data_IF_465934411145
#
_entry.id   IF_465934411145
#
_cell.length_a   1.000
_cell.length_b   1.000
_cell.length_c   1.000
_cell.angle_alpha   90.00
_cell.angle_beta   90.00
_cell.angle_gamma   90.00
#
_symmetry.space_group_name_H-M   'P 1'
#
loop_
_entity.id
_entity.type
_entity.pdbx_description
1 polymer ?
#
# COMPACT_ATOMS: atom_id res chain seq x y z
N UNK A 1 -22.45 32.06 2.38
CA UNK A 1 -21.35 32.11 2.16
C UNK A 1 -20.30 31.67 2.58
N UNK A 2 -20.16 31.23 4.16
CA UNK A 2 -19.01 31.63 5.03
C UNK A 2 -17.57 31.07 4.89
N UNK A 3 -16.33 32.33 5.47
CA UNK A 3 -15.31 31.75 4.77
C UNK A 3 -14.95 30.19 5.47
N UNK A 4 -15.62 29.46 6.10
CA UNK A 4 -15.32 28.13 7.17
C UNK A 4 -15.59 26.70 5.51
N UNK A 5 -16.20 27.69 4.39
CA UNK A 5 -16.47 26.49 3.55
C UNK A 5 -15.15 26.54 2.63
N UNK A 6 -14.26 27.15 2.92
CA UNK A 6 -12.90 27.59 1.78
C UNK A 6 -11.54 26.58 2.91
N UNK A 7 -11.67 26.44 4.42
CA UNK A 7 -10.74 25.81 5.07
C UNK A 7 -10.65 24.15 4.62
N UNK A 8 -11.97 24.01 4.63
CA UNK A 8 -11.89 22.18 4.34
C UNK A 8 -11.35 21.74 2.90
N UNK A 9 -11.78 22.42 2.25
CA UNK A 9 -10.73 22.61 0.67
C UNK A 9 -9.50 22.54 0.72
N UNK A 10 -8.64 23.52 2.01
CA UNK A 10 -7.29 24.02 2.14
C UNK A 10 -6.67 22.94 3.03
N UNK A 11 -7.09 22.30 3.71
CA UNK A 11 -7.26 21.49 4.65
C UNK A 11 -6.85 19.71 3.39
N UNK A 12 -7.27 19.58 2.36
CA UNK A 12 -7.61 18.43 1.53
C UNK A 12 -6.34 18.65 0.68
N UNK A 13 -4.88 19.38 0.89
CA UNK A 13 -4.09 19.09 -0.36
C UNK A 13 -2.46 18.79 0.39
N UNK A 14 -2.32 18.90 1.46
CA UNK A 14 -1.32 19.30 2.29
C UNK A 14 -0.95 18.21 2.99
N UNK A 15 -2.03 17.32 3.38
CA UNK A 15 -2.15 15.91 4.28
C UNK A 15 -2.25 14.84 3.10
N UNK A 16 -2.29 15.38 2.08
CA UNK A 16 -2.53 14.06 0.60
C UNK A 16 -1.16 13.86 0.28
N UNK A 17 -0.37 14.28 0.81
CA UNK A 17 1.11 14.51 0.47
C UNK A 17 2.15 13.51 -0.03
N UNK A 18 1.79 12.12 1.04
CA UNK A 18 3.37 11.41 1.00
C UNK A 18 3.01 9.74 -0.27
N UNK A 19 2.25 9.26 0.02
CA UNK A 19 2.01 8.16 -1.28
C UNK A 19 1.70 8.47 -2.61
N UNK A 20 0.96 9.36 -3.01
CA UNK A 20 0.94 10.13 -4.47
C UNK A 20 1.88 10.60 -4.64
N UNK A 21 2.27 11.52 -4.12
CA UNK A 21 3.87 12.46 -4.47
C UNK A 21 5.05 11.56 -4.33
N UNK A 22 5.25 10.45 -3.85
CA UNK A 22 6.52 9.54 -3.62
C UNK A 22 6.10 8.65 -4.71
N UNK A 23 5.27 8.29 -5.37
CA UNK A 23 4.85 7.69 -6.58
C UNK A 23 5.35 8.71 -7.86
N UNK A 24 4.55 9.90 -7.67
CA UNK A 24 5.10 10.90 -9.04
C UNK A 24 6.81 11.30 -8.98
N UNK A 25 7.01 11.44 -7.65
CA UNK A 25 8.73 11.94 -6.76
C UNK A 25 9.58 10.68 -7.54
N UNK A 26 9.18 9.52 -7.74
CA UNK A 26 9.78 8.16 -8.68
C UNK A 26 9.48 7.80 -9.22
N UNK A 27 8.75 8.59 -10.23
CA UNK A 27 7.85 8.96 -11.22
C UNK A 27 8.77 9.08 -12.65
N UNK A 28 10.34 9.02 -12.68
CA UNK A 28 11.32 8.86 -13.33
C UNK A 28 11.24 7.47 -14.23
N UNK A 29 10.13 6.78 -12.99
CA UNK A 29 10.10 5.41 -13.76
C UNK A 29 8.75 5.48 -14.16
N UNK A 30 9.00 4.72 -15.59
CA UNK A 30 7.26 4.35 -16.32
C UNK A 30 6.33 3.80 -15.54
N UNK A 31 7.00 3.13 -14.88
CA UNK A 31 5.70 1.95 -13.50
C UNK A 31 4.79 2.90 -12.87
N UNK A 32 5.56 4.16 -12.15
CA UNK A 32 4.53 4.81 -10.91
C UNK A 32 3.46 5.48 -11.72
N UNK A 33 4.21 6.26 -13.08
CA UNK A 33 2.87 6.67 -13.99
C UNK A 33 1.50 5.32 -14.36
N UNK A 34 1.95 4.48 -14.57
CA UNK A 34 1.06 3.41 -15.00
C UNK A 34 -0.06 3.45 -13.70
N UNK A 35 0.75 3.17 -12.18
CA UNK A 35 0.44 2.75 -11.13
C UNK A 35 -0.77 3.78 -11.12
N UNK A 36 -0.20 5.67 -11.21
CA UNK A 36 -1.25 6.43 -10.65
C UNK A 36 -2.29 6.38 -11.82
N UNK A 37 -2.11 6.67 -12.95
CA UNK A 37 -3.13 5.98 -14.47
C UNK A 37 -4.06 5.59 -13.89
N UNK A 38 -3.74 4.59 -12.89
CA UNK A 38 -5.41 3.54 -13.00
C UNK A 38 -5.47 2.95 -11.77
N UNK A 39 -4.76 3.40 -10.76
CA UNK A 39 -5.02 3.48 -9.59
C UNK A 39 -6.35 4.39 -8.63
N UNK A 40 -7.56 3.89 -8.84
CA UNK A 40 -8.25 4.96 -8.23
C UNK A 40 -8.43 6.12 -6.93
N UNK A 41 -8.58 7.11 -7.22
CA UNK A 41 -8.83 7.98 -5.94
C UNK A 41 -8.97 7.81 -4.49
N UNK A 42 -10.15 6.64 -4.67
CA UNK A 42 -10.53 6.18 -3.14
C UNK A 42 -9.43 5.28 -2.71
N UNK A 43 -8.74 4.19 -3.34
CA UNK A 43 -7.94 3.74 -3.08
C UNK A 43 -6.08 3.81 -3.11
N UNK A 44 -6.18 5.16 -3.68
CA UNK A 44 -5.32 5.80 -3.14
C UNK A 44 -4.91 6.84 -2.03
N UNK A 45 -6.45 7.05 -1.90
CA UNK A 45 -6.81 7.89 -0.29
C UNK A 45 -6.78 6.78 0.65
N UNK A 46 -7.26 5.61 0.83
CA UNK A 46 -7.06 4.50 1.68
C UNK A 46 -5.50 3.86 2.18
N UNK A 47 -4.94 3.69 0.81
CA UNK A 47 -3.37 3.70 1.02
C UNK A 47 -2.58 4.59 1.94
N UNK A 48 -2.84 5.83 1.36
CA UNK A 48 -2.03 7.23 1.88
C UNK A 48 -2.25 7.35 3.56
N UNK A 49 -3.57 6.93 3.89
CA UNK A 49 -4.33 6.45 5.27
C UNK A 49 -3.39 5.65 6.05
N UNK A 50 -3.33 3.91 5.35
CA UNK A 50 -2.56 3.39 6.01
C UNK A 50 -0.90 3.74 5.93
N UNK A 51 -0.15 4.70 5.07
CA UNK A 51 1.02 4.87 4.78
C UNK A 51 1.46 6.07 5.97
N UNK A 52 0.29 6.92 6.30
CA UNK A 52 0.39 8.16 7.71
C UNK A 52 -0.03 7.59 8.79
N UNK A 53 -1.16 6.51 9.20
CA UNK A 53 -1.32 6.33 10.08
C UNK A 53 -0.42 5.00 10.91
N UNK A 54 -0.29 4.01 9.85
CA UNK A 54 0.57 2.78 10.28
C UNK A 54 2.41 2.59 10.69
N UNK A 55 2.47 2.62 12.11
CA UNK A 55 3.80 2.70 11.71
C UNK A 55 5.03 1.42 11.65
N UNK A 56 4.48 0.04 11.27
CA UNK A 56 5.19 -0.65 10.97
C UNK A 56 5.50 0.03 9.42
N UNK A 57 4.34 0.19 8.60
CA UNK A 57 4.19 0.66 7.20
C UNK A 57 5.59 1.87 7.02
N UNK A 58 5.50 2.51 8.02
CA UNK A 58 6.49 3.84 7.69
C UNK A 58 7.82 3.29 8.04
N UNK A 59 7.74 2.05 9.17
CA UNK A 59 9.54 1.90 9.43
C UNK A 59 9.88 1.00 8.27
N UNK A 60 9.04 0.29 7.47
CA UNK A 60 9.82 -0.44 6.16
C UNK A 60 9.54 0.21 4.89
N UNK A 61 8.90 1.53 5.23
CA UNK A 61 9.23 2.33 4.06
C UNK A 61 10.77 3.17 4.28
N UNK A 62 10.83 3.65 5.28
CA UNK A 62 12.04 3.82 5.85
C UNK A 62 13.78 3.34 5.91
N UNK A 63 13.12 1.43 5.14
CA UNK A 63 14.02 0.67 5.25
C UNK A 63 14.61 -0.42 6.43
N UNK A 64 13.53 -0.35 7.20
CA UNK A 64 13.42 -1.75 7.99
C UNK A 64 12.83 -3.01 6.95
N UNK A 65 14.02 -3.76 7.59
CA UNK A 65 12.93 -5.27 7.24
C UNK A 65 12.01 -6.09 8.47
N UNK A 66 12.10 -7.25 7.89
CA UNK A 66 11.40 -8.10 8.81
C UNK A 66 12.09 -8.21 9.79
N UNK A 67 13.06 -8.62 9.91
CA UNK A 67 14.30 -8.85 11.24
C UNK A 67 14.18 -7.78 12.33
N UNK A 68 13.65 -6.87 11.91
CA UNK A 68 13.68 -5.45 12.84
C UNK A 68 12.18 -5.80 13.75
N UNK A 69 11.41 -6.71 13.65
CA UNK A 69 10.33 -6.90 13.86
C UNK A 69 9.48 -8.49 14.69
N UNK A 70 10.78 -9.10 14.09
CA UNK A 70 10.72 -10.66 14.39
C UNK A 70 10.22 -11.03 16.20
N UNK A 71 8.80 -11.59 16.01
CA UNK A 71 8.35 -12.00 17.26
C UNK A 71 7.78 -10.67 18.21
N UNK A 72 7.91 -9.01 17.64
CA UNK A 72 7.44 -8.80 18.35
C UNK A 72 5.69 -8.05 17.55
N UNK A 73 4.99 -8.97 16.28
CA UNK A 73 4.25 -8.42 15.88
C UNK A 73 2.70 -8.67 16.86
N UNK A 74 2.97 -9.85 18.43
CA UNK A 74 1.70 -9.83 19.20
C UNK A 74 1.79 -8.35 19.88
N UNK A 75 2.59 -8.03 19.94
CA UNK A 75 2.19 -6.13 20.78
C UNK A 75 2.06 -5.41 20.10
N UNK A 76 1.31 -5.30 18.80
CA UNK A 76 0.91 -4.32 17.77
C UNK A 76 -0.65 -4.21 17.81
N UNK A 77 -1.45 -3.62 17.69
CA UNK A 77 -3.05 -3.98 17.50
C UNK A 77 -3.90 -4.27 16.33
N UNK A 78 -4.53 -5.43 16.32
CA UNK A 78 -5.09 -5.96 15.14
C UNK A 78 -5.31 -5.24 13.89
N UNK A 79 -5.64 -3.85 14.99
CA UNK A 79 -5.85 -2.76 13.37
C UNK A 79 -4.94 -2.44 12.30
N UNK A 80 -3.55 -2.52 13.16
CA UNK A 80 -1.90 -2.16 12.30
C UNK A 80 -1.92 -3.21 11.93
N UNK A 81 -1.68 -4.22 12.54
CA UNK A 81 -1.96 -5.91 11.23
C UNK A 81 -2.71 -5.75 10.60
N UNK A 82 -4.17 -6.04 10.20
CA UNK A 82 -4.66 -5.42 8.75
C UNK A 82 -4.02 -4.73 8.59
N UNK A 83 -4.23 -3.35 8.78
CA UNK A 83 -2.98 -2.40 7.72
C UNK A 83 -2.31 -2.64 6.89
N UNK A 84 -1.41 -3.47 7.70
CA UNK A 84 0.17 -3.52 6.99
C UNK A 84 -0.41 -4.95 6.19
N UNK A 85 -0.88 -6.28 6.42
CA UNK A 85 -1.76 -7.28 5.40
C UNK A 85 -2.29 -6.26 4.55
N UNK A 86 -2.98 -5.58 4.44
CA UNK A 86 -3.68 -4.39 3.26
C UNK A 86 -2.39 -4.00 2.44
N UNK A 87 -1.75 -3.33 3.15
CA UNK A 87 -0.42 -3.18 1.99
C UNK A 87 0.83 -3.99 1.48
N UNK A 88 0.60 -4.55 2.12
CA UNK A 88 1.48 -5.77 1.64
C UNK A 88 0.70 -6.46 0.29
N UNK A 89 -0.34 -6.99 0.42
CA UNK A 89 -1.16 -7.47 -0.49
C UNK A 89 -1.72 -6.59 -1.77
N UNK A 90 -1.79 -5.20 -1.74
CA UNK A 90 -1.96 -4.18 -2.38
C UNK A 90 -0.47 -4.22 -3.05
N UNK A 91 0.63 -4.07 -2.55
CA UNK A 91 1.88 -4.06 -3.38
C UNK A 91 2.45 -5.53 -4.03
N UNK A 92 2.27 -6.66 -2.92
CA UNK A 92 2.21 -7.84 -3.58
C UNK A 92 1.31 -8.49 -4.75
N UNK A 93 0.44 -8.41 -4.80
CA UNK A 93 -0.48 -9.30 -5.40
C UNK A 93 -1.63 -7.94 -6.53
N UNK A 94 -2.09 -6.77 -5.80
CA UNK A 94 -2.46 -6.41 -6.66
C UNK A 94 -2.06 -5.75 -7.60
N UNK A 95 -0.88 -4.21 -7.62
CA UNK A 95 0.45 -3.75 -8.29
C UNK A 95 0.86 -4.64 -9.25
N UNK A 96 1.63 -5.86 -8.91
CA UNK A 96 2.55 -6.87 -9.43
C UNK A 96 1.47 -7.25 -10.32
N UNK A 97 0.49 -8.27 -10.01
CA UNK A 97 -0.64 -8.44 -11.05
C UNK A 97 -1.27 -7.26 -12.13
N UNK A 98 -1.37 -5.88 -12.08
CA UNK A 98 -1.51 -4.81 -12.57
C UNK A 98 -0.30 -4.46 -13.39
N UNK A 99 1.46 -5.16 -13.33
CA UNK A 99 2.30 -4.41 -13.67
C UNK A 99 2.64 -5.11 -14.98
N UNK A 100 2.48 -6.20 -14.48
CA UNK A 100 2.30 -7.99 -15.40
C UNK A 100 1.25 -7.71 -16.98
N UNK A 101 0.06 -7.41 -16.17
CA UNK A 101 -0.72 -6.63 -17.80
C UNK A 101 -0.65 -5.93 -18.32
N UNK A 102 0.25 -4.98 -17.92
CA UNK A 102 0.28 -3.49 -18.62
C UNK A 102 1.92 -2.91 -19.07
N UNK A 103 2.59 -3.72 -18.51
CA UNK A 103 4.21 -3.51 -18.90
C UNK A 103 4.38 -4.43 -20.13
N UNK A 104 4.53 -3.52 -21.78
CA UNK A 104 4.94 -4.12 -22.19
C UNK A 104 6.59 -4.79 -22.47
N UNK A 105 7.40 -4.56 -21.61
CA UNK A 105 8.45 -4.88 -21.42
C UNK A 105 8.40 -5.61 -19.40
N UNK A 106 8.67 -6.94 -19.16
CA UNK A 106 8.68 -7.98 -18.45
C UNK A 106 9.86 -7.47 -17.52
N UNK A 107 10.85 -7.11 -18.12
CA UNK A 107 12.16 -7.21 -17.45
C UNK A 107 11.68 -5.36 -16.77
N UNK A 108 11.29 -4.57 -17.36
CA UNK A 108 11.34 -3.18 -16.74
C UNK A 108 10.56 -3.47 -15.22
N UNK A 109 9.62 -4.34 -15.03
CA UNK A 109 8.63 -4.62 -14.11
C UNK A 109 9.71 -5.18 -12.90
N UNK A 110 10.51 -6.07 -13.38
CA UNK A 110 11.00 -7.17 -12.27
C UNK A 110 12.47 -5.88 -11.92
N UNK A 111 12.52 -4.91 -12.76
CA UNK A 111 13.85 -3.61 -12.22
C UNK A 111 12.86 -2.79 -11.18
N UNK A 112 11.59 -2.76 -11.42
CA UNK A 112 10.98 -1.65 -10.25
C UNK A 112 11.30 -1.89 -9.01
N UNK A 113 11.52 -0.41 -8.56
CA UNK A 113 12.32 -0.86 -6.86
C UNK A 113 11.23 0.06 -6.32
N UNK A 114 10.83 -0.48 -4.58
CA UNK A 114 9.62 0.41 -4.18
C UNK A 114 10.66 0.14 -2.46
N UNK A 115 10.72 1.46 -1.89
CA UNK A 115 11.30 1.79 -0.54
C UNK A 115 13.27 1.49 -0.67
N UNK A 116 13.69 1.84 -1.62
CA UNK A 116 14.73 1.06 -2.22
C UNK A 116 15.43 -0.06 -2.08
N UNK A 117 13.81 -1.19 -2.37
CA UNK A 117 14.43 -2.62 -2.71
C UNK A 117 13.42 -2.87 -3.68
N UNK A 118 13.85 -3.75 -4.66
CA UNK A 118 13.71 -4.52 -5.55
C UNK A 118 12.32 -5.32 -5.26
N UNK A 119 11.35 -5.66 -6.58
CA UNK A 119 10.09 -6.05 -6.44
C UNK A 119 10.16 -7.36 -5.64
N UNK A 120 11.02 -8.13 -5.83
CA UNK A 120 11.23 -9.33 -5.60
C UNK A 120 11.49 -9.32 -3.99
N UNK A 121 12.61 -9.01 -3.56
CA UNK A 121 13.25 -8.67 -2.02
C UNK A 121 11.90 -7.81 -1.58
N UNK A 122 11.43 -6.59 -1.95
CA UNK A 122 10.11 -6.60 -1.51
C UNK A 122 9.13 -7.21 -0.88
N UNK A 123 8.45 -8.34 -2.08
CA UNK A 123 7.74 -9.32 -1.88
C UNK A 123 7.98 -10.15 -0.91
N UNK A 124 9.33 -10.71 -1.15
CA UNK A 124 9.86 -11.86 0.02
C UNK A 124 9.39 -10.68 1.23
N UNK A 125 9.99 -10.00 1.75
CA UNK A 125 9.82 -9.02 2.94
C UNK A 125 8.56 -9.12 3.24
N UNK A 126 7.97 -8.72 2.51
CA UNK A 126 6.12 -8.34 2.96
C UNK A 126 5.55 -9.78 3.21
N UNK A 127 6.55 -10.85 2.68
CA UNK A 127 5.43 -12.68 2.42
C UNK A 127 5.64 -12.56 4.26
N UNK A 128 7.14 -12.55 5.02
CA UNK A 128 7.13 -12.62 6.20
C UNK A 128 6.52 -11.83 7.22
N UNK A 129 6.35 -11.19 7.15
CA UNK A 129 5.23 -10.39 7.84
C UNK A 129 3.51 -10.75 7.67
N UNK A 130 3.25 -11.55 6.26
CA UNK A 130 2.18 -11.69 5.74
C UNK A 130 2.00 -13.71 6.74
N UNK A 131 3.06 -14.16 6.78
CA UNK A 131 3.06 -15.52 7.80
C UNK A 131 2.61 -15.06 9.31
N UNK A 132 3.81 -14.20 9.63
CA UNK A 132 3.37 -14.12 11.26
C UNK A 132 2.15 -13.23 11.63
N UNK A 133 1.13 -12.57 10.63
CA UNK A 133 0.09 -12.29 10.57
C UNK A 133 -1.01 -13.19 10.78
N UNK A 134 -0.80 -14.23 10.28
CA UNK A 134 -1.47 -15.34 10.05
C UNK A 134 -1.54 -16.30 11.09
N UNK A 135 -0.13 -16.32 11.96
CA UNK A 135 -0.47 -16.85 13.32
C UNK A 135 -0.51 -16.06 14.66
N UNK A 136 -0.56 -14.83 14.34
CA UNK A 136 -0.98 -14.05 15.56
C UNK A 136 -2.50 -13.44 15.97
N UNK A 137 -2.96 -13.65 14.36
CA UNK A 137 -4.62 -13.30 13.74
C UNK A 137 -5.43 -14.12 13.73
N UNK A 138 -6.46 -14.22 14.47
CA UNK A 138 -7.91 -15.06 13.35
C UNK A 138 -7.78 -15.37 11.73
N UNK A 139 -7.91 -16.32 11.36
CA UNK A 139 -7.95 -16.54 10.14
C UNK A 139 -9.58 -16.25 9.62
N UNK A 140 -10.20 -15.67 10.36
CA UNK A 140 -11.95 -15.32 10.42
C UNK A 140 -11.82 -14.16 10.13
N UNK A 141 -10.93 -13.37 11.28
CA UNK A 141 -10.88 -11.88 11.10
C UNK A 141 -9.99 -11.78 10.21
N UNK A 142 -9.17 -12.11 9.70
CA UNK A 142 -8.11 -11.63 8.23
C UNK A 142 -9.62 -11.50 7.19
N UNK A 143 -10.33 -12.70 7.17
CA UNK A 143 -11.63 -13.56 6.28
C UNK A 143 -12.34 -11.97 6.22
N UNK A 144 -12.82 -11.77 7.27
CA UNK A 144 -14.22 -10.83 7.21
C UNK A 144 -13.08 -9.13 6.86
N UNK A 145 -11.69 -9.31 7.01
CA UNK A 145 -11.54 -8.12 6.77
C UNK A 145 -11.40 -8.02 5.46
N UNK A 146 -10.60 -9.07 4.67
CA UNK A 146 -10.44 -9.33 2.87
C UNK A 146 -11.92 -9.00 2.35
N UNK A 147 -12.88 -9.55 3.17
CA UNK A 147 -13.79 -9.22 2.28
C UNK A 147 -14.51 -7.37 1.99
N UNK A 148 -14.25 -7.03 2.55
CA UNK A 148 -14.28 -5.34 3.24
C UNK A 148 -13.44 -4.50 2.02
N UNK A 149 -11.78 -5.13 2.29
CA UNK A 149 -10.76 -4.80 0.83
C UNK A 149 -11.05 -4.88 -0.17
N UNK A 150 -11.38 -5.97 -0.44
CA UNK A 150 -12.50 -6.49 -1.96
C UNK A 150 -13.08 -5.48 -2.51
N UNK A 151 -14.36 -4.96 -1.97
CA UNK A 151 -14.99 -3.54 -1.87
C UNK A 151 -14.23 -2.58 -2.74
N UNK A 152 -13.67 -2.45 -1.78
CA UNK A 152 -12.33 -1.34 -1.73
C UNK A 152 -11.90 -1.00 -3.52
N UNK A 153 -10.96 -2.54 -3.59
CA UNK A 153 -10.36 -2.85 -4.93
C UNK A 153 -11.39 -3.03 -5.91
N UNK A 154 -12.10 -3.86 -5.99
CA UNK A 154 -13.19 -3.60 -7.10
C UNK A 154 -14.15 -2.65 -7.45
N UNK A 155 -14.05 -1.85 -6.30
CA UNK A 155 -14.85 -0.30 -6.86
C UNK A 155 -13.73 0.62 -7.58
N UNK A 156 -12.39 -0.03 -7.19
CA UNK A 156 -11.39 0.43 -8.23
C UNK A 156 -11.18 0.47 -9.62
N UNK A 157 -11.83 -1.07 -9.85
CA UNK A 157 -11.96 -1.39 -11.13
C UNK A 157 -12.77 -1.00 -12.42
N UNK A 158 -13.97 -0.48 -11.75
CA UNK A 158 -15.35 0.09 -12.60
C UNK A 158 -15.46 0.83 -13.26
N UNK A 159 -14.36 1.79 -13.73
CA UNK A 159 -13.93 2.65 -14.70
C UNK A 159 -12.90 2.91 -14.99
N UNK A 160 -13.19 1.87 -16.63
CA UNK A 160 -12.87 1.86 -18.18
C UNK A 160 -14.04 2.38 -18.42
#
# INVERSE_FOLDING_TARGET
>A
MTVENKIEDYIDRRDLLDFTNFIQATSSNPICSLILKNTNGRCLKYFNAIFTDNVIVKAIFNGASYDTFEGSLHAYPAKVLLQLQSWAEFWTNYISRYLVKISANPDETRHFYFSNMSNEAYHSEMMKFLLEIKDVLDESIILAWKVNQDKVFRSAQKRS
#
